data_IF_205004669926
#
_entry.id   IF_205004669926
#
_cell.length_a   1.000
_cell.length_b   1.000
_cell.length_c   1.000
_cell.angle_alpha   90.00
_cell.angle_beta   90.00
_cell.angle_gamma   90.00
#
_symmetry.space_group_name_H-M   'P 1'
#
loop_
_entity.id
_entity.type
_entity.pdbx_description
1 polymer ?
#
# COMPACT_ATOMS: atom_id res chain seq x y z
N UNK A 1 19.37 -7.55 -16.49
CA UNK A 1 19.46 -8.46 -15.40
C UNK A 1 20.75 -8.20 -14.74
N UNK A 2 21.12 -8.40 -13.30
CA UNK A 2 22.15 -8.10 -12.12
C UNK A 2 22.73 -9.38 -12.92
N UNK A 3 24.31 -9.15 -13.56
CA UNK A 3 25.14 -10.21 -13.83
C UNK A 3 25.41 -11.55 -12.65
N UNK A 4 25.53 -12.44 -13.55
CA UNK A 4 25.63 -13.27 -12.55
C UNK A 4 27.63 -13.48 -11.76
N UNK A 5 28.33 -12.77 -12.48
CA UNK A 5 29.27 -11.74 -11.32
C UNK A 5 28.85 -11.41 -10.57
N UNK A 6 28.14 -10.42 -10.60
CA UNK A 6 27.71 -9.43 -9.49
C UNK A 6 26.77 -9.87 -7.91
N UNK A 7 26.21 -11.45 -8.58
CA UNK A 7 25.59 -12.20 -7.66
C UNK A 7 26.65 -12.75 -7.33
N UNK A 8 27.51 -13.61 -7.55
CA UNK A 8 28.28 -13.97 -6.83
C UNK A 8 29.28 -13.46 -5.97
N UNK A 9 29.77 -12.11 -6.48
CA UNK A 9 30.52 -11.23 -5.21
C UNK A 9 29.70 -10.88 -4.31
N UNK A 10 28.43 -10.96 -4.01
CA UNK A 10 27.33 -10.69 -3.10
C UNK A 10 27.63 -11.49 -1.74
N UNK A 11 26.97 -12.62 -2.63
CA UNK A 11 26.78 -14.46 -2.08
C UNK A 11 28.15 -14.31 -1.27
N UNK A 12 29.58 -13.99 -1.85
CA UNK A 12 30.79 -14.07 -1.19
C UNK A 12 30.70 -13.20 -0.06
N UNK A 13 30.54 -11.89 0.30
CA UNK A 13 31.03 -10.84 0.70
C UNK A 13 29.71 -11.06 2.01
N UNK A 14 28.86 -11.09 1.87
CA UNK A 14 27.22 -11.23 2.59
C UNK A 14 27.95 -12.44 3.69
N UNK A 15 27.90 -11.73 5.09
CA UNK A 15 27.79 -12.32 6.77
C UNK A 15 26.38 -12.97 6.89
N UNK A 16 25.90 -13.94 6.98
CA UNK A 16 24.59 -14.00 7.47
C UNK A 16 24.33 -13.75 9.51
N UNK A 17 25.63 -13.11 10.13
CA UNK A 17 25.26 -12.83 11.35
C UNK A 17 25.14 -11.71 11.61
N UNK A 18 25.62 -10.92 10.45
CA UNK A 18 26.09 -9.35 9.96
C UNK A 18 24.31 -8.92 9.66
N UNK A 19 23.67 -9.86 8.58
CA UNK A 19 22.96 -9.01 7.95
C UNK A 19 21.65 -9.37 8.91
N UNK A 20 21.94 -10.40 9.89
CA UNK A 20 20.50 -10.41 10.27
C UNK A 20 21.11 -9.87 11.68
N UNK A 21 21.82 -9.92 12.00
CA UNK A 21 22.02 -9.04 13.32
C UNK A 21 22.01 -7.37 13.33
N UNK A 22 21.58 -6.80 12.49
CA UNK A 22 21.19 -5.67 12.00
C UNK A 22 19.30 -5.58 12.32
N UNK A 23 18.75 -6.44 12.36
CA UNK A 23 17.67 -6.79 12.66
C UNK A 23 17.15 -7.04 13.98
N UNK A 24 18.01 -8.07 14.36
CA UNK A 24 17.79 -9.12 15.43
C UNK A 24 18.80 -9.27 16.40
N UNK A 25 18.53 -8.93 17.97
CA UNK A 25 19.30 -8.88 18.57
C UNK A 25 19.60 -10.65 18.86
N UNK A 26 21.02 -10.85 18.58
CA UNK A 26 21.15 -11.85 18.74
C UNK A 26 22.53 -12.79 20.14
N UNK A 27 22.09 -13.34 20.55
CA UNK A 27 23.43 -14.00 21.78
C UNK A 27 23.53 -15.28 21.34
N UNK A 28 24.96 -15.16 21.62
CA UNK A 28 25.58 -16.66 21.23
C UNK A 28 25.39 -17.37 22.00
N UNK A 29 24.87 -19.01 21.60
CA UNK A 29 25.16 -20.20 21.86
C UNK A 29 26.04 -21.47 21.30
N UNK A 30 26.61 -21.66 21.69
CA UNK A 30 28.04 -22.55 21.31
C UNK A 30 28.38 -22.09 20.05
N UNK A 31 28.58 -22.82 18.89
CA UNK A 31 28.44 -22.74 17.54
C UNK A 31 27.61 -21.56 16.94
N UNK A 32 26.57 -21.24 17.50
CA UNK A 32 25.19 -20.54 16.49
C UNK A 32 25.13 -19.26 17.62
N UNK A 33 24.07 -18.74 17.17
CA UNK A 33 23.40 -17.56 17.87
C UNK A 33 22.35 -17.53 17.74
N UNK A 34 21.38 -17.53 18.62
CA UNK A 34 19.97 -17.43 19.02
C UNK A 34 19.49 -15.76 19.35
N UNK A 35 17.92 -15.89 19.00
CA UNK A 35 17.34 -14.54 18.76
C UNK A 35 15.92 -14.97 19.28
N UNK A 36 14.98 -13.81 19.31
CA UNK A 36 13.41 -13.81 18.88
C UNK A 36 13.22 -13.42 17.21
N UNK A 37 12.35 -14.05 17.25
CA UNK A 37 12.03 -13.96 16.11
C UNK A 37 11.48 -12.95 15.29
N UNK A 38 12.22 -12.09 13.88
CA UNK A 38 11.39 -10.80 13.85
C UNK A 38 10.17 -11.17 13.04
N UNK A 39 9.85 -11.97 12.52
CA UNK A 39 8.63 -12.62 11.73
C UNK A 39 6.66 -12.87 12.56
N UNK A 40 7.32 -13.23 13.91
CA UNK A 40 6.12 -13.30 14.71
C UNK A 40 6.34 -13.11 16.39
N UNK A 41 5.41 -12.50 17.12
CA UNK A 41 5.62 -12.37 18.14
C UNK A 41 5.93 -13.75 19.35
N UNK A 42 7.37 -13.92 19.85
CA UNK A 42 7.32 -15.32 21.04
C UNK A 42 8.18 -14.40 21.74
N UNK A 43 7.76 -15.02 23.11
CA UNK A 43 8.37 -14.86 24.33
C UNK A 43 9.80 -15.50 24.54
N UNK A 44 9.68 -16.84 23.64
CA UNK A 44 11.26 -17.95 23.77
C UNK A 44 11.84 -17.35 22.84
N UNK A 45 13.05 -17.12 22.46
CA UNK A 45 14.40 -17.12 21.46
C UNK A 45 14.10 -18.49 20.46
N UNK A 46 13.68 -18.73 19.73
CA UNK A 46 13.87 -19.78 18.81
C UNK A 46 14.57 -19.48 17.11
N UNK A 47 15.19 -18.70 16.84
CA UNK A 47 15.41 -18.04 15.94
C UNK A 47 17.02 -18.23 15.97
N UNK A 48 17.21 -19.24 15.16
CA UNK A 48 18.93 -19.63 15.34
C UNK A 48 19.67 -19.24 14.29
N UNK A 49 21.01 -18.50 13.87
CA UNK A 49 21.45 -18.40 13.24
C UNK A 49 23.11 -19.24 13.10
N UNK A 50 23.78 -19.90 12.37
CA UNK A 50 24.28 -20.40 11.74
C UNK A 50 25.77 -19.88 10.75
N UNK A 51 26.62 -19.07 11.49
CA UNK A 51 27.43 -18.80 11.05
C UNK A 51 28.36 -19.47 10.00
N UNK A 52 29.00 -20.88 10.34
CA UNK A 52 29.49 -21.80 9.68
C UNK A 52 28.50 -22.35 8.52
N UNK A 53 27.67 -22.08 8.64
CA UNK A 53 26.95 -22.58 7.65
C UNK A 53 26.00 -21.71 6.64
N UNK A 54 26.63 -20.47 7.06
CA UNK A 54 25.74 -19.19 6.48
C UNK A 54 24.38 -19.30 5.98
N UNK A 55 23.72 -19.89 7.60
CA UNK A 55 22.16 -20.37 7.23
C UNK A 55 21.28 -19.90 8.67
N UNK A 56 20.24 -18.85 8.31
CA UNK A 56 19.82 -19.20 9.87
C UNK A 56 18.58 -20.24 9.57
N UNK A 57 17.70 -20.47 10.66
CA UNK A 57 16.69 -21.85 10.93
C UNK A 57 15.93 -21.31 11.70
N UNK A 58 14.75 -21.74 11.75
CA UNK A 58 13.26 -20.88 12.87
C UNK A 58 12.47 -22.11 13.09
N UNK A 59 12.66 -22.44 13.90
CA UNK A 59 11.82 -23.70 14.43
C UNK A 59 10.31 -23.49 14.91
N UNK A 60 10.23 -22.49 15.23
CA UNK A 60 8.55 -22.17 14.92
C UNK A 60 7.55 -21.78 14.14
N UNK A 61 7.92 -21.52 12.89
CA UNK A 61 7.24 -21.94 11.39
C UNK A 61 7.89 -22.21 10.45
N UNK A 62 9.34 -23.32 10.66
CA UNK A 62 9.77 -24.42 9.75
C UNK A 62 10.65 -23.59 8.66
N UNK A 63 9.97 -22.24 8.86
CA UNK A 63 11.39 -21.47 7.43
C UNK A 63 12.75 -21.30 8.19
N UNK A 64 13.40 -21.53 6.82
CA UNK A 64 14.73 -21.00 7.01
C UNK A 64 15.41 -20.49 5.79
N UNK A 65 16.85 -20.29 5.51
CA UNK A 65 17.80 -19.54 4.54
C UNK A 65 18.87 -18.96 4.60
N UNK A 66 19.57 -18.45 3.58
CA UNK A 66 20.76 -17.59 3.55
C UNK A 66 20.27 -16.27 3.90
N UNK A 67 21.25 -15.25 3.72
CA UNK A 67 21.63 -13.52 4.04
C UNK A 67 19.81 -13.03 3.08
N UNK A 68 20.14 -13.62 1.89
CA UNK A 68 19.20 -13.29 0.48
C UNK A 68 17.83 -13.27 1.09
N UNK A 69 17.62 -14.45 1.32
CA UNK A 69 16.06 -15.19 1.67
C UNK A 69 15.85 -14.65 3.10
N UNK A 70 16.04 -14.24 4.21
CA UNK A 70 16.26 -13.07 5.32
C UNK A 70 15.84 -11.98 4.82
N UNK A 71 16.64 -11.11 3.96
CA UNK A 71 16.43 -10.17 3.55
C UNK A 71 14.59 -10.10 2.45
N UNK A 72 14.71 -10.64 1.51
CA UNK A 72 13.44 -11.27 0.82
C UNK A 72 12.50 -11.12 1.57
N UNK A 73 12.15 -12.04 3.00
CA UNK A 73 11.32 -12.46 3.68
C UNK A 73 11.06 -11.42 4.77
N UNK A 74 12.33 -10.52 5.37
CA UNK A 74 11.90 -9.34 6.43
C UNK A 74 11.57 -8.16 5.54
N UNK A 75 12.26 -7.67 4.96
CA UNK A 75 11.85 -6.51 3.77
C UNK A 75 10.76 -6.67 2.60
N UNK A 76 10.24 -7.73 2.76
CA UNK A 76 9.39 -7.94 2.18
C UNK A 76 9.67 -8.00 0.11
N UNK A 77 10.99 -7.91 -0.27
CA UNK A 77 11.39 -7.76 -1.23
C UNK A 77 11.59 -8.87 -2.50
N UNK A 78 11.65 -8.65 -3.66
CA UNK A 78 12.12 -10.10 -4.48
C UNK A 78 13.50 -10.10 -4.44
N UNK A 79 13.83 -11.16 -5.25
CA UNK A 79 15.21 -11.80 -5.54
C UNK A 79 15.92 -10.39 -5.40
N UNK A 80 15.78 -10.16 -6.93
CA UNK A 80 16.58 -8.64 -7.38
C UNK A 80 16.92 -7.40 -6.63
N UNK A 81 15.45 -7.19 -5.86
CA UNK A 81 15.21 -5.94 -4.51
C UNK A 81 16.35 -6.64 -3.57
N UNK A 82 16.48 -7.54 -3.36
CA UNK A 82 16.96 -8.12 -1.95
C UNK A 82 18.86 -7.96 -2.36
N UNK A 83 18.74 -8.66 -3.49
CA UNK A 83 20.22 -8.44 -3.92
C UNK A 83 21.15 -7.19 -4.32
N UNK A 84 20.20 -5.91 -4.69
CA UNK A 84 20.39 -4.39 -4.64
C UNK A 84 20.61 -4.12 -3.67
N UNK A 85 19.30 -4.12 -2.60
CA UNK A 85 19.90 -4.11 -1.11
C UNK A 85 21.32 -4.45 -0.60
N UNK A 86 21.70 -5.47 -0.60
CA UNK A 86 22.77 -5.85 -0.21
C UNK A 86 23.89 -5.25 -0.86
N UNK A 87 24.01 -5.68 -2.00
CA UNK A 87 24.72 -4.51 -2.65
C UNK A 87 25.01 -3.30 -2.15
N UNK A 88 24.35 -2.71 -1.75
CA UNK A 88 24.88 -1.33 -1.45
C UNK A 88 24.76 -1.27 -0.25
N UNK A 89 24.25 -2.25 0.33
CA UNK A 89 24.72 -2.43 2.36
C UNK A 89 26.72 -2.38 2.26
N UNK A 90 26.70 -3.39 1.02
CA UNK A 90 28.36 -3.90 1.10
C UNK A 90 29.54 -3.16 0.26
N UNK A 91 28.65 -2.36 -0.05
CA UNK A 91 29.05 -1.25 -1.31
C UNK A 91 29.59 -2.00 -2.63
N UNK A 92 28.85 -3.05 -2.80
CA UNK A 92 29.03 -3.59 -4.46
C UNK A 92 28.43 -2.90 -5.64
N UNK A 93 29.35 -2.33 -6.56
CA UNK A 93 28.87 -2.06 -8.04
C UNK A 93 28.28 -3.36 -8.17
N UNK A 94 26.69 -2.62 -8.39
CA UNK A 94 26.01 -3.90 -9.63
C UNK A 94 26.40 -3.48 -11.22
N UNK A 95 26.93 -4.65 -11.34
CA UNK A 95 26.70 -4.76 -12.82
C UNK A 95 25.82 -5.47 -13.40
N UNK A 96 24.95 -4.89 -14.70
CA UNK A 96 23.81 -5.56 -15.48
C UNK A 96 24.18 -5.55 -16.62
N UNK A 97 23.55 -7.13 -17.18
CA UNK A 97 24.01 -7.32 -17.98
C UNK A 97 23.21 -6.17 -19.77
N UNK A 98 23.58 -6.05 -20.36
CA UNK A 98 23.28 -5.02 -21.35
C UNK A 98 21.47 -5.49 -21.78
N UNK A 99 21.13 -4.50 -21.34
CA UNK A 99 19.51 -4.01 -21.34
C UNK A 99 19.76 -3.61 -22.81
N UNK A 100 18.54 -3.99 -23.50
CA UNK A 100 18.33 -4.23 -24.79
C UNK A 100 17.92 -2.13 -25.28
N UNK A 101 18.24 -1.43 -25.54
CA UNK A 101 18.43 0.05 -26.09
C UNK A 101 16.97 0.29 -25.23
N UNK A 102 15.80 -0.21 -25.83
CA UNK A 102 14.40 -0.18 -25.43
C UNK A 102 14.38 -0.40 -23.72
N UNK A 103 14.93 -1.46 -23.42
CA UNK A 103 14.72 -1.25 -21.69
C UNK A 103 15.46 0.14 -20.93
N UNK A 104 16.91 0.21 -22.06
CA UNK A 104 17.55 1.04 -21.33
C UNK A 104 16.48 2.54 -21.24
N UNK A 105 16.18 2.75 -22.20
CA UNK A 105 14.79 3.39 -22.33
C UNK A 105 13.48 3.95 -21.15
N UNK A 106 13.45 2.83 -21.46
CA UNK A 106 12.34 2.20 -20.34
C UNK A 106 12.55 2.63 -18.71
N UNK A 107 13.51 2.39 -18.42
CA UNK A 107 14.54 2.34 -17.31
C UNK A 107 14.98 3.95 -17.22
N UNK A 108 15.06 4.61 -18.10
CA UNK A 108 15.65 6.03 -17.51
C UNK A 108 14.27 6.67 -17.55
N UNK A 109 13.43 6.85 -18.42
CA UNK A 109 11.38 7.14 -18.08
C UNK A 109 11.16 7.20 -16.87
N UNK A 110 11.50 5.99 -16.30
CA UNK A 110 11.03 5.35 -14.99
C UNK A 110 11.80 6.24 -13.64
N UNK A 111 12.53 6.29 -14.05
CA UNK A 111 13.86 6.76 -13.06
C UNK A 111 13.32 8.76 -13.31
N UNK A 112 13.38 8.95 -14.16
CA UNK A 112 13.17 10.40 -14.27
C UNK A 112 11.65 10.85 -13.47
N UNK A 113 10.49 10.09 -14.11
CA UNK A 113 9.52 9.88 -13.19
C UNK A 113 9.04 9.92 -12.26
N UNK A 114 10.10 9.24 -11.48
CA UNK A 114 10.27 8.95 -9.73
C UNK A 114 10.94 10.37 -9.47
N UNK A 115 11.70 11.12 -10.11
CA UNK A 115 12.45 12.22 -9.56
C UNK A 115 11.31 13.40 -9.50
N UNK A 116 10.65 13.45 -10.98
CA UNK A 116 9.43 14.19 -11.19
C UNK A 116 8.32 14.49 -9.68
N UNK A 117 7.84 12.73 -9.66
CA UNK A 117 7.13 12.92 -8.26
C UNK A 117 7.16 13.04 -7.20
N UNK A 118 8.54 12.83 -6.58
CA UNK A 118 9.52 13.48 -5.61
C UNK A 118 9.68 14.82 -5.33
N UNK A 119 9.55 15.77 -6.75
CA UNK A 119 9.60 17.11 -6.73
C UNK A 119 8.23 17.44 -6.41
N UNK A 120 6.99 17.07 -7.23
CA UNK A 120 6.10 17.12 -7.03
C UNK A 120 5.06 17.03 -5.35
N UNK A 121 5.58 16.21 -4.95
CA UNK A 121 5.10 15.46 -2.91
C UNK A 121 5.82 17.01 -2.35
N UNK A 122 7.12 17.50 -2.42
CA UNK A 122 7.84 18.47 -1.71
C UNK A 122 7.05 19.68 -2.51
N UNK A 123 6.76 19.94 -3.45
CA UNK A 123 6.09 21.41 -4.04
C UNK A 123 4.65 21.45 -2.99
N UNK A 124 3.80 20.37 -3.36
CA UNK A 124 2.36 20.33 -2.73
C UNK A 124 2.58 20.11 -1.17
N UNK A 125 3.71 20.03 -0.49
CA UNK A 125 3.70 19.47 1.07
C UNK A 125 4.18 20.77 1.23
N UNK A 126 5.29 21.73 0.74
CA UNK A 126 5.76 22.58 0.97
C UNK A 126 4.95 23.94 1.01
N UNK A 127 3.65 23.66 -0.70
CA UNK A 127 2.41 24.58 -0.37
C UNK A 127 1.80 24.86 0.44
N UNK A 128 1.35 23.49 0.80
CA UNK A 128 0.40 23.23 2.28
C UNK A 128 0.74 23.98 3.49
N UNK A 129 2.11 23.56 3.98
CA UNK A 129 2.44 23.97 5.46
C UNK A 129 2.95 25.59 5.59
N UNK A 130 3.61 26.25 4.20
CA UNK A 130 4.42 27.33 4.32
C UNK A 130 3.82 28.29 3.75
N UNK A 131 2.57 28.12 2.09
CA UNK A 131 2.10 28.90 1.85
C UNK A 131 0.30 29.51 2.86
N UNK A 132 0.12 30.55 2.61
CA UNK A 132 -0.55 31.28 3.53
C UNK A 132 -2.10 30.48 2.97
N UNK A 133 -2.50 30.41 1.61
CA UNK A 133 -3.68 29.95 1.54
C UNK A 133 -3.65 28.22 1.38
N UNK A 134 -2.29 27.65 1.51
CA UNK A 134 -2.04 26.39 1.92
C UNK A 134 -2.36 25.64 2.94
N UNK A 135 -2.23 26.92 4.23
CA UNK A 135 -2.45 27.26 5.32
C UNK A 135 -4.18 27.36 5.93
N UNK A 136 -4.64 28.19 5.15
CA UNK A 136 -5.73 28.30 5.48
C UNK A 136 -7.00 27.70 4.50
N UNK A 137 -6.77 27.18 3.57
CA UNK A 137 -7.60 26.05 3.03
C UNK A 137 -7.24 24.91 3.29
N UNK A 138 -5.99 24.11 2.47
CA UNK A 138 -5.62 22.99 3.20
C UNK A 138 -5.45 21.95 4.00
N UNK A 139 -4.28 23.13 4.65
CA UNK A 139 -4.00 22.14 6.21
C UNK A 139 -5.35 22.34 6.77
N UNK A 140 -5.97 23.58 7.43
CA UNK A 140 -7.24 23.79 8.57
C UNK A 140 -8.33 22.57 7.62
N UNK A 141 -8.23 22.23 6.32
CA UNK A 141 -8.98 21.16 5.86
C UNK A 141 -8.63 20.25 6.53
N UNK A 142 -7.56 19.83 6.22
CA UNK A 142 -6.90 18.62 6.95
C UNK A 142 -7.54 18.42 8.94
N UNK A 143 -7.10 19.54 9.21
CA UNK A 143 -7.03 19.37 10.70
C UNK A 143 -9.19 19.18 11.13
N UNK A 144 -9.54 19.98 10.66
CA UNK A 144 -11.13 19.45 10.39
C UNK A 144 -11.57 18.54 10.10
N UNK A 145 -10.74 17.48 9.20
CA UNK A 145 -11.05 15.98 9.19
C UNK A 145 -10.37 15.35 10.26
N UNK A 146 -9.87 16.08 11.24
CA UNK A 146 -9.50 15.37 12.56
C UNK A 146 -7.71 14.27 12.27
N UNK A 147 -6.75 15.36 10.94
CA UNK A 147 -5.69 14.56 10.81
C UNK A 147 -4.61 15.46 11.94
N UNK A 148 -3.95 14.85 12.01
CA UNK A 148 -2.64 15.91 13.16
C UNK A 148 -1.63 15.54 11.76
N UNK A 149 -1.01 17.15 12.21
CA UNK A 149 0.21 16.82 11.70
C UNK A 149 1.38 16.01 11.20
N UNK A 150 1.76 15.30 12.10
CA UNK A 150 2.47 14.09 12.23
C UNK A 150 2.17 13.22 11.49
N UNK A 151 0.35 12.45 11.11
CA UNK A 151 -0.06 11.73 10.13
C UNK A 151 0.17 12.88 9.17
N UNK A 152 -0.32 13.87 8.94
CA UNK A 152 -0.24 14.77 7.32
C UNK A 152 1.43 14.64 6.81
N UNK A 153 2.39 15.08 7.93
CA UNK A 153 4.27 14.58 7.10
C UNK A 153 4.48 13.51 7.11
N UNK A 154 3.66 12.15 7.68
CA UNK A 154 4.22 10.53 7.55
C UNK A 154 3.83 10.33 6.32
N UNK A 155 2.54 10.70 6.06
CA UNK A 155 2.14 10.25 4.63
C UNK A 155 2.18 11.17 3.53
N UNK A 156 2.86 12.40 3.79
CA UNK A 156 3.41 13.32 3.02
C UNK A 156 2.61 13.91 2.14
N UNK A 157 1.39 14.30 2.73
CA UNK A 157 0.18 15.18 2.30
C UNK A 157 0.50 16.45 1.72
N UNK A 158 -0.16 17.05 0.73
CA UNK A 158 0.25 18.05 0.10
C UNK A 158 -1.34 19.17 -0.11
N UNK A 159 -0.91 20.30 -0.55
CA UNK A 159 -2.32 21.08 -1.13
C UNK A 159 -1.95 21.78 -2.62
N UNK A 160 -2.53 21.37 -3.32
CA UNK A 160 -2.65 22.01 -4.97
C UNK A 160 -3.38 22.94 -5.26
N UNK A 161 -3.20 24.53 -5.15
CA UNK A 161 -3.72 25.57 -5.10
C UNK A 161 -4.41 25.48 -6.27
N UNK A 162 -5.68 26.50 -6.18
CA UNK A 162 -6.40 26.73 -7.45
C UNK A 162 -5.35 27.87 -8.38
N UNK A 163 -5.08 27.32 -9.05
CA UNK A 163 -3.63 28.03 -9.82
C UNK A 163 -4.30 27.23 -11.32
N UNK A 164 -4.08 28.03 -12.17
CA UNK A 164 -4.03 27.28 -13.53
C UNK A 164 -2.69 26.35 -14.24
N UNK A 165 -1.41 27.16 -13.33
CA UNK A 165 -0.36 26.55 -14.13
C UNK A 165 0.92 26.73 -13.47
N UNK A 166 0.80 26.95 -11.80
CA UNK A 166 1.66 27.20 -10.64
C UNK A 166 2.23 25.90 -10.53
N UNK A 167 1.94 24.83 -10.40
CA UNK A 167 3.49 23.67 -10.35
C UNK A 167 4.12 23.38 -11.67
N UNK A 168 3.40 24.05 -12.91
CA UNK A 168 3.63 23.38 -14.17
C UNK A 168 4.62 24.48 -14.58
N UNK A 169 4.68 25.56 -14.13
CA UNK A 169 5.93 27.09 -14.46
C UNK A 169 6.85 26.88 -13.72
N UNK A 170 6.55 26.34 -12.17
CA UNK A 170 7.54 26.13 -11.14
C UNK A 170 8.30 24.62 -12.05
N UNK A 171 7.80 23.61 -12.11
CA UNK A 171 8.49 22.28 -13.04
C UNK A 171 9.82 23.16 -13.88
N UNK A 172 8.86 23.57 -14.99
CA UNK A 172 10.05 24.62 -16.39
C UNK A 172 11.07 24.99 -15.71
N UNK A 173 10.79 25.70 -14.93
CA UNK A 173 11.81 26.57 -14.22
C UNK A 173 12.88 26.27 -13.52
N UNK A 174 12.81 24.70 -13.28
CA UNK A 174 13.40 23.64 -12.51
C UNK A 174 14.16 22.99 -13.48
N UNK A 175 13.93 22.75 -15.09
CA UNK A 175 14.59 22.46 -16.26
C UNK A 175 14.06 21.01 -16.21
N UNK A 176 12.65 20.63 -15.73
CA UNK A 176 11.98 19.38 -15.85
C UNK A 176 11.54 19.28 -17.11
N UNK A 177 11.73 17.87 -17.97
CA UNK A 177 11.60 17.82 -19.38
C UNK A 177 9.33 17.75 -19.25
N UNK A 178 9.10 18.74 -20.31
CA UNK A 178 8.08 19.09 -20.68
C UNK A 178 7.33 17.57 -20.82
N UNK A 179 7.82 16.70 -21.92
CA UNK A 179 7.14 15.16 -21.75
C UNK A 179 7.28 14.51 -20.97
N UNK A 180 7.71 14.52 -20.05
CA UNK A 180 8.11 13.72 -18.82
C UNK A 180 6.90 14.08 -17.84
N UNK A 181 6.50 15.57 -17.98
CA UNK A 181 5.25 16.14 -17.26
C UNK A 181 4.55 15.87 -17.57
N UNK A 182 4.25 15.68 -18.77
CA UNK A 182 2.86 15.27 -19.03
C UNK A 182 2.62 13.81 -18.91
N UNK A 183 3.60 13.15 -19.11
CA UNK A 183 3.87 12.01 -18.89
C UNK A 183 3.56 11.49 -17.45
N UNK A 184 4.03 12.07 -16.46
CA UNK A 184 3.99 11.89 -14.97
C UNK A 184 2.72 12.08 -14.43
N UNK A 185 1.42 12.73 -15.73
CA UNK A 185 -0.28 13.14 -15.48
C UNK A 185 -0.30 14.20 -14.31
N UNK A 186 0.96 15.03 -13.70
CA UNK A 186 1.02 16.13 -13.16
C UNK A 186 0.59 17.31 -14.08
N UNK A 187 1.06 17.26 -15.23
CA UNK A 187 0.68 18.40 -16.26
C UNK A 187 -0.13 17.95 -17.73
N UNK A 188 -1.39 19.00 -17.45
CA UNK A 188 -1.85 18.28 -18.73
C UNK A 188 -1.79 19.76 -20.15
N UNK A 189 -2.04 19.03 -21.74
CA UNK A 189 -2.18 20.03 -22.41
C UNK A 189 -3.36 20.28 -22.60
N UNK A 190 -4.03 21.58 -22.57
CA UNK A 190 -5.63 22.03 -22.56
C UNK A 190 -5.44 23.58 -23.80
N UNK A 191 -5.73 22.54 -25.14
CA UNK A 191 -6.16 24.07 -26.15
C UNK A 191 -4.47 25.11 -26.45
N UNK A 192 -3.58 23.84 -26.46
CA UNK A 192 -2.27 24.27 -26.61
C UNK A 192 -1.02 24.46 -25.77
N UNK A 193 -1.51 24.91 -24.36
CA UNK A 193 -1.15 25.23 -23.09
C UNK A 193 -0.84 24.37 -22.09
N UNK A 194 0.25 23.86 -20.98
CA UNK A 194 0.24 23.43 -20.15
C UNK A 194 -0.36 23.68 -18.74
N UNK A 195 -1.02 22.83 -17.94
CA UNK A 195 -1.69 23.62 -16.98
C UNK A 195 -1.71 22.30 -15.85
N UNK A 196 -1.70 22.54 -14.65
CA UNK A 196 -1.66 21.93 -13.46
C UNK A 196 -3.15 20.80 -14.06
N UNK A 197 -2.16 19.94 -13.26
CA UNK A 197 -3.72 18.58 -13.88
C UNK A 197 -4.34 18.50 -12.37
N UNK A 198 -4.34 18.70 -10.98
CA UNK A 198 -4.85 18.96 -9.78
C UNK A 198 -5.04 20.66 -9.37
N UNK A 199 -6.23 21.23 -8.95
CA UNK A 199 -6.31 21.92 -8.90
C UNK A 199 -7.30 22.33 -7.71
N UNK A 200 -6.83 23.04 -6.42
CA UNK A 200 -8.26 23.44 -5.24
C UNK A 200 -8.38 21.55 -4.69
N UNK A 201 -7.02 20.93 -4.38
CA UNK A 201 -7.08 19.33 -3.98
C UNK A 201 -6.28 19.37 -3.10
N UNK A 202 -6.43 18.65 -2.20
CA UNK A 202 -5.70 17.79 -1.24
C UNK A 202 -4.89 16.83 -2.07
N UNK A 203 -4.47 16.29 -1.82
CA UNK A 203 -2.58 15.39 -2.76
C UNK A 203 -2.44 14.15 -1.78
N UNK A 204 -2.95 13.06 -2.03
CA UNK A 204 -2.23 12.33 -1.52
C UNK A 204 -1.49 10.87 -2.10
N UNK A 205 -0.14 11.16 -1.70
CA UNK A 205 1.28 10.30 -2.71
C UNK A 205 0.81 9.36 -2.57
N UNK A 206 0.64 8.17 -3.72
CA UNK A 206 0.96 6.90 -3.62
C UNK A 206 2.41 6.21 -3.90
N UNK A 207 2.78 5.15 -2.69
CA UNK A 207 3.84 4.94 -2.28
C UNK A 207 4.09 3.38 -3.38
N UNK A 208 4.85 2.89 -4.07
CA UNK A 208 5.27 1.87 -3.94
C UNK A 208 5.91 1.03 -2.76
N UNK A 209 6.02 -0.56 -2.84
CA UNK A 209 6.67 -1.75 -1.94
C UNK A 209 7.65 -0.78 -0.90
N UNK A 210 8.68 0.13 -1.98
CA UNK A 210 10.02 0.64 -1.49
C UNK A 210 9.63 1.62 -1.18
N UNK A 211 8.34 2.56 -0.87
CA UNK A 211 8.59 3.52 -0.45
C UNK A 211 8.81 4.91 -0.99
N UNK A 212 8.97 4.56 -2.74
CA UNK A 212 9.33 5.69 -3.83
C UNK A 212 7.97 5.64 -4.55
N UNK A 213 8.00 7.42 -4.20
CA UNK A 213 6.11 7.60 -4.89
C UNK A 213 6.19 7.69 -6.39
N UNK A 214 5.02 7.00 -6.82
CA UNK A 214 4.54 6.72 -8.16
C UNK A 214 3.51 7.18 -8.80
N UNK A 215 3.12 7.55 -8.13
CA UNK A 215 1.57 8.81 -8.63
C UNK A 215 0.81 9.70 -6.99
N UNK A 216 -0.09 10.07 -7.33
CA UNK A 216 -1.00 10.93 -6.56
C UNK A 216 -2.60 10.67 -6.95
N UNK A 217 -3.06 10.41 -5.58
CA UNK A 217 -5.10 10.52 -5.42
C UNK A 217 -5.12 12.37 -4.84
N UNK A 218 -6.06 12.65 -5.64
CA UNK A 218 -6.28 13.83 -5.33
C UNK A 218 -7.62 14.07 -4.83
N UNK A 219 -7.96 14.94 -3.67
CA UNK A 219 -8.99 15.27 -3.21
C UNK A 219 -9.77 16.48 -3.38
N UNK A 220 -10.92 16.97 -4.05
CA UNK A 220 -11.44 18.27 -4.43
C UNK A 220 -11.79 18.56 -3.29
N UNK A 221 -11.26 19.77 -2.95
CA UNK A 221 -12.32 20.56 -1.05
C UNK A 221 -13.47 21.23 -1.43
N UNK A 222 -13.53 22.09 -2.66
CA UNK A 222 -15.20 22.71 -2.46
C UNK A 222 -15.86 21.91 -3.37
N UNK A 223 -17.19 21.68 -3.00
CA UNK A 223 -18.03 20.86 -3.52
C UNK A 223 -18.15 21.34 -4.91
N UNK A 224 -18.54 20.81 -6.03
CA UNK A 224 -18.10 21.35 -7.25
C UNK A 224 -18.92 19.89 -8.17
N UNK A 225 -20.36 20.06 -8.48
CA UNK A 225 -21.16 19.37 -9.43
C UNK A 225 -20.55 18.74 -10.51
N UNK A 226 -19.47 19.58 -11.14
CA UNK A 226 -19.09 19.24 -12.75
C UNK A 226 -17.47 18.65 -12.55
N UNK A 227 -16.94 18.13 -11.93
CA UNK A 227 -15.84 17.82 -11.28
C UNK A 227 -15.84 16.73 -10.10
N UNK A 228 -14.92 15.90 -11.00
CA UNK A 228 -15.05 14.51 -9.62
C UNK A 228 -14.43 14.56 -8.36
N UNK A 229 -15.18 14.20 -7.39
CA UNK A 229 -14.36 13.99 -5.98
C UNK A 229 -13.39 13.45 -5.58
N UNK A 230 -12.54 12.99 -6.57
CA UNK A 230 -11.48 12.65 -6.39
C UNK A 230 -10.66 12.18 -7.97
N UNK A 231 -9.61 12.15 -8.23
CA UNK A 231 -9.19 11.90 -9.27
C UNK A 231 -7.63 11.53 -9.01
N UNK A 232 -7.53 10.59 -9.93
CA UNK A 232 -6.21 9.55 -9.50
C UNK A 232 -5.28 10.12 -10.50
N UNK A 233 -3.53 10.05 -10.33
CA UNK A 233 -2.59 9.71 -11.65
C UNK A 233 -3.17 9.21 -13.37
N UNK A 234 -2.88 9.24 -13.95
CA UNK A 234 -3.41 8.33 -15.10
C UNK A 234 -2.09 7.22 -15.29
N UNK A 235 -2.19 6.17 -15.53
CA UNK A 235 -1.82 5.05 -15.80
C UNK A 235 -0.50 5.40 -16.71
N UNK A 236 0.95 5.57 -16.28
CA UNK A 236 2.47 5.34 -16.37
C UNK A 236 2.66 3.87 -16.43
N UNK A 237 4.42 4.36 -16.85
CA UNK A 237 5.09 3.50 -16.58
C UNK A 237 5.73 2.85 -14.58
N UNK A 238 5.03 3.99 -13.62
CA UNK A 238 5.17 3.83 -12.65
C UNK A 238 3.84 2.88 -12.03
N UNK A 239 2.88 3.85 -12.59
CA UNK A 239 1.32 3.86 -11.57
C UNK A 239 0.64 3.14 -12.50
N UNK A 240 0.52 1.60 -12.13
CA UNK A 240 -0.48 0.52 -12.72
C UNK A 240 -1.60 0.61 -11.66
N UNK A 241 -2.99 1.68 -11.81
CA UNK A 241 -4.14 1.25 -10.79
C UNK A 241 -4.15 -0.09 -10.71
N UNK A 242 -4.39 -0.95 -11.12
CA UNK A 242 -4.83 -2.41 -10.87
C UNK A 242 -4.04 -3.32 -9.97
N UNK A 243 -2.43 -3.10 -10.14
CA UNK A 243 -1.33 -2.96 -9.46
C UNK A 243 -1.33 -3.10 -7.76
N UNK A 244 -1.54 -1.88 -7.55
CA UNK A 244 -1.33 -0.99 -6.39
C UNK A 244 -2.47 -0.93 -5.05
N UNK A 245 -2.01 -0.85 -4.01
CA UNK A 245 -3.01 -0.52 -2.44
C UNK A 245 -2.52 0.44 -2.15
N UNK A 246 -3.03 1.60 -2.06
CA UNK A 246 -2.97 3.05 -1.20
C UNK A 246 -2.32 2.70 0.14
N UNK A 247 -1.62 2.46 0.90
CA UNK A 247 -0.98 2.50 2.23
C UNK A 247 -0.32 1.16 2.68
N UNK A 248 0.38 0.47 1.47
CA UNK A 248 1.26 -0.90 2.07
C UNK A 248 2.27 -0.38 2.20
N UNK A 249 2.55 0.43 1.77
CA UNK A 249 4.04 0.89 2.47
C UNK A 249 4.38 0.78 4.01
N UNK A 250 3.49 1.56 4.31
CA UNK A 250 2.97 2.22 5.70
C UNK A 250 3.10 0.87 6.60
N UNK A 251 1.75 -0.08 5.91
CA UNK A 251 1.05 -0.96 6.54
C UNK A 251 1.81 -2.58 6.74
N UNK A 252 2.88 -2.50 5.40
CA UNK A 252 3.32 -3.93 5.41
C UNK A 252 3.86 -4.81 6.37
N UNK A 253 4.98 -4.06 7.66
CA UNK A 253 5.14 -4.80 8.53
C UNK A 253 4.16 -5.14 9.79
N UNK A 254 3.19 -4.05 9.62
CA UNK A 254 1.90 -3.81 10.94
C UNK A 254 1.03 -5.51 10.40
N UNK A 255 0.30 -5.80 8.33
CA UNK A 255 0.00 -6.70 8.50
C UNK A 255 0.70 -7.88 8.72
N UNK A 256 1.97 -8.38 8.23
CA UNK A 256 3.09 -9.49 8.73
C UNK A 256 2.73 -9.63 10.31
N UNK A 257 2.53 -9.04 10.94
CA UNK A 257 2.76 -8.55 12.55
C UNK A 257 1.61 -9.12 13.14
N UNK A 258 0.53 -8.52 12.11
CA UNK A 258 -0.81 -9.14 12.65
C UNK A 258 -1.72 -10.15 12.37
N UNK A 259 -1.17 -10.66 11.40
CA UNK A 259 -1.49 -11.83 9.92
C UNK A 259 -3.00 -11.33 9.47
N UNK A 260 -2.92 -9.94 8.93
CA UNK A 260 -4.44 -9.94 8.95
C UNK A 260 -4.18 -8.76 8.20
N UNK A 261 -4.57 -8.48 6.76
CA UNK A 261 -5.09 -7.41 6.20
C UNK A 261 -6.44 -6.88 6.56
N UNK A 262 -6.47 -5.46 6.79
CA UNK A 262 -7.86 -4.69 6.66
C UNK A 262 -7.91 -3.76 4.80
N UNK A 263 -8.81 -4.04 4.36
CA UNK A 263 -8.99 -3.19 3.09
C UNK A 263 -10.13 -2.63 3.21
N UNK A 264 -10.15 -1.16 2.97
CA UNK A 264 -10.75 -0.26 3.11
C UNK A 264 -11.20 0.25 1.37
N UNK A 265 -12.18 1.39 1.10
CA UNK A 265 -12.04 1.93 -0.22
C UNK A 265 -11.69 3.28 -0.24
N UNK A 266 -11.22 3.89 0.61
CA UNK A 266 -10.70 5.31 0.36
C UNK A 266 -9.61 5.80 1.26
N UNK A 267 -8.51 6.80 0.71
CA UNK A 267 -7.26 7.24 1.52
C UNK A 267 -7.72 8.03 2.95
N UNK A 268 -8.54 8.22 3.08
CA UNK A 268 -8.76 8.88 3.98
C UNK A 268 -8.96 7.90 5.38
N UNK A 269 -9.70 6.75 5.06
CA UNK A 269 -10.19 5.94 6.13
C UNK A 269 -8.54 5.09 6.11
N UNK A 270 -7.65 4.92 5.15
CA UNK A 270 -6.31 4.55 5.85
C UNK A 270 -6.01 5.53 7.12
N UNK A 271 -5.78 6.68 6.13
CA UNK A 271 -4.81 7.84 7.55
C UNK A 271 -5.55 7.75 8.69
N UNK A 272 -6.84 7.75 8.56
CA UNK A 272 -7.59 7.82 10.24
C UNK A 272 -7.37 6.37 10.62
N UNK A 273 -7.49 5.22 10.36
CA UNK A 273 -7.01 4.24 10.95
C UNK A 273 -5.78 4.24 11.05
N UNK A 274 -4.95 4.37 10.40
CA UNK A 274 -3.50 4.30 11.02
C UNK A 274 -3.25 5.42 11.83
N UNK A 275 -3.57 6.87 11.83
CA UNK A 275 -3.74 7.53 12.77
C UNK A 275 -4.36 7.19 14.39
N UNK A 276 -5.17 5.71 14.34
CA UNK A 276 -5.73 5.01 15.23
C UNK A 276 -4.98 4.16 15.82
N UNK A 277 -3.60 4.31 15.67
CA UNK A 277 -2.93 2.97 15.47
C UNK A 277 -3.84 1.50 15.18
N UNK A 278 -4.27 1.54 14.30
CA UNK A 278 -4.79 0.47 13.33
C UNK A 278 -4.04 0.38 11.69
N UNK A 279 -3.00 -0.05 11.87
CA UNK A 279 -1.66 0.03 10.52
C UNK A 279 -1.84 -0.64 10.15
N UNK A 280 -2.43 -2.12 10.18
CA UNK A 280 -2.42 -2.92 8.76
C UNK A 280 -3.74 -2.67 7.67
N UNK A 281 -4.01 -1.59 7.08
CA UNK A 281 -4.88 -0.87 6.66
C UNK A 281 -4.66 -0.67 5.33
N UNK A 282 -5.10 -1.12 4.20
CA UNK A 282 -4.75 -0.49 2.58
C UNK A 282 -5.67 -0.07 2.15
N UNK A 283 -6.23 0.43 0.77
CA UNK A 283 -7.20 0.95 -0.07
C UNK A 283 -7.20 0.01 -1.49
N UNK A 284 -7.77 0.06 -1.74
CA UNK A 284 -7.95 -0.02 -3.49
C UNK A 284 -8.32 0.79 -3.80
N UNK A 285 -8.42 2.88 -3.67
CA UNK A 285 -8.38 3.88 -4.16
C UNK A 285 -9.47 3.94 -5.39
N UNK A 286 -10.43 3.38 -5.20
CA UNK A 286 -11.75 3.77 -5.78
C UNK A 286 -11.99 2.84 -7.04
N UNK A 287 -11.72 1.43 -7.19
CA UNK A 287 -11.37 0.41 -7.88
C UNK A 287 -11.92 -0.39 -7.74
N UNK A 288 -12.84 -1.53 -8.41
CA UNK A 288 -12.98 -2.64 -7.98
C UNK A 288 -12.04 -3.61 -7.54
N UNK A 289 -11.68 -4.60 -6.45
CA UNK A 289 -10.71 -4.90 -6.45
C UNK A 289 -9.58 -6.03 -7.65
N UNK A 290 -8.91 -6.28 -7.70
CA UNK A 290 -7.91 -6.70 -8.91
C UNK A 290 -7.52 -8.27 -8.16
N UNK A 291 -7.09 -9.23 -9.32
CA UNK A 291 -6.23 -9.92 -8.75
C UNK A 291 -4.66 -9.84 -8.60
N UNK A 292 -3.88 -9.02 -9.36
CA UNK A 292 -2.75 -8.06 -8.77
C UNK A 292 -3.13 -7.30 -7.33
N UNK A 293 -3.70 -6.70 -6.87
CA UNK A 293 -4.24 -6.17 -5.75
C UNK A 293 -4.42 -7.37 -4.86
N UNK A 294 -4.63 -8.46 -5.22
CA UNK A 294 -4.68 -9.67 -3.99
C UNK A 294 -3.68 -10.39 -3.64
N UNK A 295 -2.76 -10.51 -4.76
CA UNK A 295 -1.49 -11.19 -4.72
C UNK A 295 -0.70 -10.15 -4.22
N UNK A 296 -0.84 -9.10 -4.21
CA UNK A 296 -0.40 -7.93 -3.30
C UNK A 296 -0.57 -8.23 -1.52
N UNK A 297 -1.74 -8.54 -1.62
CA UNK A 297 -2.08 -8.75 0.13
C UNK A 297 -1.59 -10.06 0.84
N UNK A 298 -1.22 -11.08 -0.36
CA UNK A 298 -1.14 -12.26 0.08
C UNK A 298 -0.08 -12.73 0.17
N UNK A 299 1.21 -11.52 0.04
CA UNK A 299 2.78 -11.46 -0.02
C UNK A 299 2.41 -11.48 1.57
N UNK A 300 2.17 -10.82 1.91
CA UNK A 300 2.12 -10.52 3.89
C UNK A 300 1.22 -11.51 4.93
N UNK A 301 -0.35 -11.56 3.96
CA UNK A 301 -0.85 -12.27 5.02
C UNK A 301 -1.86 -13.39 3.79
N UNK A 302 -2.56 -14.38 4.20
CA UNK A 302 -3.79 -15.17 3.30
C UNK A 302 -4.50 -14.46 4.35
N UNK A 303 -5.14 -13.83 5.36
CA UNK A 303 -6.14 -13.36 6.27
C UNK A 303 -6.86 -11.65 5.62
N UNK A 304 -7.19 -11.51 4.69
CA UNK A 304 -8.37 -10.50 4.44
C UNK A 304 -9.29 -10.23 5.14
N UNK A 305 -9.74 -9.28 5.84
CA UNK A 305 -11.00 -8.36 6.34
C UNK A 305 -10.92 -7.26 5.58
N UNK A 306 -12.06 -6.91 4.99
CA UNK A 306 -13.07 -5.81 3.85
C UNK A 306 -13.86 -5.52 4.84
N UNK A 307 -13.75 -3.76 4.76
CA UNK A 307 -14.02 -3.05 5.66
C UNK A 307 -15.42 -2.36 4.20
N UNK A 308 -16.45 -2.14 4.54
CA UNK A 308 -17.49 -1.63 3.61
C UNK A 308 -18.06 -0.62 4.49
N UNK A 309 -18.61 0.17 3.78
CA UNK A 309 -19.70 1.11 4.23
C UNK A 309 -20.57 0.69 4.33
N UNK A 310 -21.71 0.70 5.65
CA UNK A 310 -23.10 0.16 5.10
C UNK A 310 -24.18 0.08 4.43
N UNK A 311 -23.84 1.06 3.42
CA UNK A 311 -24.78 1.17 2.58
C UNK A 311 -24.93 0.03 1.02
N UNK A 312 -26.25 0.29 0.60
CA UNK A 312 -26.46 -0.74 -0.48
C UNK A 312 -25.43 -1.07 -1.87
N UNK A 313 -24.56 -0.12 -1.62
CA UNK A 313 -23.73 0.14 -3.07
C UNK A 313 -22.36 -0.62 -2.31
N UNK A 314 -22.02 -0.53 -1.15
CA UNK A 314 -20.43 -1.34 -0.45
C UNK A 314 -21.15 -2.83 -0.19
N UNK A 315 -22.16 -3.40 -0.39
CA UNK A 315 -22.83 -4.57 -0.20
C UNK A 315 -22.34 -5.20 -1.77
N UNK A 316 -22.80 -4.48 -2.88
CA UNK A 316 -22.97 -5.22 -3.86
C UNK A 316 -21.30 -5.12 -4.46
N UNK A 317 -20.51 -3.94 -3.92
CA UNK A 317 -19.29 -4.06 -4.17
C UNK A 317 -18.13 -5.18 -3.66
N UNK A 318 -18.79 -5.68 -2.23
CA UNK A 318 -17.94 -6.57 -1.75
C UNK A 318 -18.45 -7.89 -2.20
N UNK A 319 -19.81 -8.46 -2.52
CA UNK A 319 -20.03 -9.26 -3.48
C UNK A 319 -18.99 -9.95 -4.87
N UNK A 320 -18.65 -8.30 -5.37
CA UNK A 320 -17.96 -8.58 -6.65
C UNK A 320 -16.35 -8.53 -6.79
N UNK A 321 -15.69 -8.59 -5.35
CA UNK A 321 -14.56 -8.56 -5.35
C UNK A 321 -13.99 -10.38 -4.67
N UNK A 322 -15.19 -10.51 -3.99
CA UNK A 322 -14.76 -12.23 -3.24
C UNK A 322 -14.69 -13.27 -3.90
N UNK A 323 -15.13 -13.47 -4.74
CA UNK A 323 -14.87 -14.83 -5.96
C UNK A 323 -13.53 -14.38 -6.26
N UNK A 324 -12.78 -13.77 -6.73
CA UNK A 324 -11.60 -13.20 -7.14
C UNK A 324 -10.62 -13.75 -5.81
N UNK A 325 -11.22 -13.20 -4.96
CA UNK A 325 -10.23 -13.62 -3.14
C UNK A 325 -10.04 -14.71 -3.15
N UNK A 326 -11.32 -15.44 -3.12
CA UNK A 326 -11.69 -17.38 -3.18
C UNK A 326 -10.38 -18.04 -4.23
N UNK A 327 -10.26 -17.59 -5.44
CA UNK A 327 -9.93 -18.12 -6.29
C UNK A 327 -8.37 -18.07 -5.70
N UNK A 328 -7.84 -16.83 -5.33
CA UNK A 328 -6.67 -16.75 -4.76
C UNK A 328 -5.73 -17.20 -3.41
N UNK A 329 -7.06 -17.92 -3.10
CA UNK A 329 -7.04 -18.87 -1.66
C UNK A 329 -6.72 -17.72 -0.48
N UNK A 330 -7.33 -16.88 -0.48
CA UNK A 330 -7.79 -15.74 0.45
C UNK A 330 -9.14 -16.58 1.86
N UNK A 331 -8.03 -16.11 3.10
CA UNK A 331 -9.35 -16.43 3.81
C UNK A 331 -10.09 -15.02 4.27
N UNK A 332 -10.91 -14.79 3.34
CA UNK A 332 -11.81 -13.31 3.40
C UNK A 332 -12.76 -13.37 4.54
N UNK A 333 -13.15 -12.51 5.29
CA UNK A 333 -13.96 -11.40 6.13
C UNK A 333 -14.41 -10.73 6.23
N UNK A 334 -15.86 -10.06 6.24
CA UNK A 334 -15.78 -8.76 5.96
C UNK A 334 -16.93 -8.14 7.36
N UNK A 335 -16.73 -7.12 7.17
CA UNK A 335 -17.50 -6.18 8.22
C UNK A 335 -18.15 -4.82 7.22
N UNK A 336 -19.04 -4.60 7.99
CA UNK A 336 -20.41 -3.70 7.32
C UNK A 336 -20.03 -2.77 8.81
N UNK A 337 -19.82 -1.51 8.48
CA UNK A 337 -19.65 -0.28 9.11
C UNK A 337 -21.65 0.34 9.64
N UNK A 338 -21.43 0.56 10.47
CA UNK A 338 -23.02 0.84 10.57
C UNK A 338 -24.00 1.95 9.71
N UNK A 339 -24.94 1.42 9.25
CA UNK A 339 -25.62 2.39 8.21
C UNK A 339 -25.19 4.36 8.47
N UNK A 340 -24.80 5.12 7.27
CA UNK A 340 -24.39 5.87 7.40
C UNK A 340 -22.76 6.71 7.73
N UNK A 341 -22.19 5.61 7.93
CA UNK A 341 -20.66 5.66 8.65
C UNK A 341 -19.62 5.16 7.48
N UNK A 342 -18.71 6.01 7.06
CA UNK A 342 -17.07 5.29 6.83
C UNK A 342 -16.01 4.75 7.47
N UNK A 343 -15.10 4.01 7.17
CA UNK A 343 -14.29 3.40 8.45
C UNK A 343 -13.91 5.02 8.80
N UNK A 344 -13.64 6.39 8.18
CA UNK A 344 -12.76 7.16 9.12
C UNK A 344 -14.12 8.10 9.98
N UNK A 345 -15.06 8.48 9.75
CA UNK A 345 -15.73 8.64 10.40
C UNK A 345 -16.09 7.86 11.70
N UNK A 346 -16.23 6.72 11.84
CA UNK A 346 -16.39 5.57 12.70
C UNK A 346 -15.74 5.58 13.69
N UNK A 347 -14.10 5.52 13.02
CA UNK A 347 -13.01 5.37 13.75
C UNK A 347 -12.98 6.81 14.90
N UNK A 348 -12.67 7.43 14.22
CA UNK A 348 -13.11 9.02 15.09
C UNK A 348 -14.26 8.73 15.97
N UNK A 349 -15.47 8.48 15.72
CA UNK A 349 -16.31 8.62 16.66
C UNK A 349 -16.39 7.64 17.80
N UNK A 350 -16.11 6.49 17.75
CA UNK A 350 -15.84 5.33 18.55
C UNK A 350 -14.68 5.16 19.92
N UNK A 351 -13.57 5.52 18.59
CA UNK A 351 -12.32 5.38 19.29
C UNK A 351 -11.42 4.17 18.74
N UNK A 352 -10.04 3.94 18.93
CA UNK A 352 -9.24 3.10 18.27
C UNK A 352 -10.10 1.65 18.82
N UNK A 353 -10.15 1.60 20.09
CA UNK A 353 -9.86 0.09 20.97
C UNK A 353 -11.69 -0.10 20.69
N UNK A 354 -12.70 0.63 20.99
CA UNK A 354 -13.87 0.15 20.86
C UNK A 354 -14.02 -0.17 18.94
N UNK A 355 -13.19 0.58 18.43
CA UNK A 355 -13.42 0.18 16.71
C UNK A 355 -12.54 -1.35 16.63
N UNK A 356 -11.58 -1.19 17.09
CA UNK A 356 -10.70 -3.15 17.21
C UNK A 356 -11.75 -3.68 17.48
N UNK A 357 -12.53 -3.88 18.63
CA UNK A 357 -13.28 -4.97 19.42
C UNK A 357 -15.07 -4.46 18.33
N UNK A 358 -14.89 -3.70 17.64
CA UNK A 358 -16.16 -3.57 16.34
C UNK A 358 -16.10 -4.45 15.76
N UNK A 359 -15.00 -4.62 14.76
CA UNK A 359 -14.46 -5.33 13.74
C UNK A 359 -14.18 -6.78 14.36
N UNK A 360 -13.54 -6.92 15.04
CA UNK A 360 -13.32 -8.43 15.81
C UNK A 360 -14.85 -8.91 16.07
N UNK A 361 -15.59 -8.35 16.67
CA UNK A 361 -17.10 -8.92 16.99
C UNK A 361 -17.99 -9.05 15.55
N UNK A 362 -17.78 -8.36 14.73
CA UNK A 362 -18.83 -8.32 13.61
C UNK A 362 -18.06 -9.06 12.51
N UNK A 363 -16.85 -9.60 12.26
CA UNK A 363 -16.16 -10.41 10.91
C UNK A 363 -17.26 -11.67 10.66
N UNK A 364 -17.55 -11.46 9.68
CA UNK A 364 -18.39 -12.75 9.27
C UNK A 364 -17.52 -13.07 7.92
N UNK A 365 -17.36 -14.55 7.73
CA UNK A 365 -16.81 -15.28 7.20
C UNK A 365 -17.89 -14.96 5.56
N UNK A 366 -16.56 -15.00 4.48
CA UNK A 366 -17.52 -14.29 3.29
C UNK A 366 -19.11 -15.44 2.74
N UNK A 367 -18.83 -16.44 3.21
CA UNK A 367 -20.05 -17.62 2.69
C UNK A 367 -21.55 -17.90 3.50
N UNK A 368 -21.00 -17.17 4.52
CA UNK A 368 -21.89 -16.88 5.44
C UNK A 368 -22.83 -15.52 5.09
N UNK A 369 -21.62 -14.84 5.26
CA UNK A 369 -22.17 -13.40 4.58
C UNK A 369 -22.88 -13.44 3.21
N UNK A 370 -22.46 -13.76 2.57
CA UNK A 370 -23.20 -14.13 0.60
C UNK A 370 -24.62 -14.57 0.82
N UNK A 371 -24.77 -15.84 1.55
CA UNK A 371 -26.02 -16.14 2.65
C UNK A 371 -26.97 -16.01 3.18
N UNK A 372 -26.78 -15.09 3.94
CA UNK A 372 -27.49 -14.41 4.40
C UNK A 372 -28.33 -13.17 3.88
N UNK A 373 -27.20 -12.21 3.13
CA UNK A 373 -27.38 -11.23 2.14
C UNK A 373 -28.51 -12.01 1.08
N UNK A 374 -28.36 -12.78 0.38
CA UNK A 374 -29.15 -13.56 -0.74
C UNK A 374 -30.49 -14.06 -0.02
N UNK A 375 -30.40 -14.43 0.80
CA UNK A 375 -31.39 -15.34 1.57
C UNK A 375 -32.14 -13.98 1.68
N UNK A 376 -31.85 -12.70 2.81
CA UNK A 376 -32.76 -11.51 2.79
C UNK A 376 -33.47 -11.32 1.46
N UNK A 377 -32.51 -11.18 0.21
CA UNK A 377 -33.18 -10.84 -1.13
C UNK A 377 -34.06 -11.88 -1.33
N UNK A 378 -34.38 -13.09 -0.97
CA UNK A 378 -35.10 -14.55 -1.31
C UNK A 378 -36.33 -14.23 -0.53
N UNK A 379 -36.47 -13.24 0.66
CA UNK A 379 -37.91 -13.44 1.49
C UNK A 379 -38.95 -13.40 0.78
N UNK A 380 -39.36 -14.52 0.92
CA UNK A 380 -40.91 -14.86 0.50
C UNK A 380 -41.27 -16.05 -0.25
N UNK A 381 -40.20 -16.30 -1.29
CA UNK A 381 -40.17 -16.65 -2.08
C UNK A 381 -39.25 -18.21 -1.97
N UNK A 382 -39.51 -19.09 -2.06
CA UNK A 382 -38.87 -20.86 -0.92
C UNK A 382 -37.79 -21.09 -2.52
N UNK A 383 -38.24 -21.32 -3.92
CA UNK A 383 -37.74 -21.55 -4.96
C UNK A 383 -36.03 -20.48 -4.93
N UNK A 384 -36.48 -19.40 -4.81
CA UNK A 384 -35.43 -18.62 -4.67
C UNK A 384 -34.20 -18.89 -3.79
N UNK A 385 -35.49 -18.88 -3.04
CA UNK A 385 -33.90 -19.73 -1.94
C UNK A 385 -33.21 -21.09 -1.75
N UNK A 386 -34.26 -22.10 -2.56
CA UNK A 386 -33.13 -23.10 -3.45
C UNK A 386 -32.32 -22.68 -3.82
N UNK A 387 -32.31 -21.88 -4.90
CA UNK A 387 -31.32 -21.27 -5.95
C UNK A 387 -30.24 -21.00 -4.79
N UNK A 388 -30.40 -19.93 -3.78
CA UNK A 388 -29.23 -19.47 -3.27
C UNK A 388 -28.37 -20.30 -2.82
N UNK A 389 -29.12 -21.38 -2.17
CA UNK A 389 -28.28 -22.39 -1.44
C UNK A 389 -27.62 -22.97 -2.01
N UNK A 390 -27.95 -23.36 -3.98
CA UNK A 390 -27.21 -24.10 -5.08
C UNK A 390 -26.35 -23.36 -4.79
N UNK A 391 -26.41 -22.01 -5.28
CA UNK A 391 -25.36 -21.01 -5.66
C UNK A 391 -24.31 -20.96 -4.80
N UNK A 392 -24.27 -20.61 -3.59
CA UNK A 392 -23.41 -20.88 -2.68
C UNK A 392 -22.95 -21.93 -2.25
N UNK A 393 -23.48 -23.35 -2.58
CA UNK A 393 -22.83 -24.60 -2.32
C UNK A 393 -21.50 -24.80 -3.50
N UNK A 394 -22.07 -24.14 -4.79
CA UNK A 394 -21.11 -24.33 -6.14
C UNK A 394 -19.82 -23.35 -5.54
N UNK A 395 -20.04 -22.54 -4.75
CA UNK A 395 -18.59 -21.48 -4.29
C UNK A 395 -18.06 -21.88 -3.48
N UNK A 396 -18.36 -23.11 -2.80
CA UNK A 396 -17.73 -24.10 -1.42
C UNK A 396 -16.87 -25.25 -2.51
#
# INVERSE_FOLDING_TARGET
MITQNTIQQIQNRIDVLDVVGAFVKLKKRGSNYLGLCPFHNEKTPSFTVSPAKEFFNWFGCGKGGNSISFIMEHEKLNYVEALRWLAARYNIEVEETEASPEVKQQLQVAESLYVINNFAQQFFAKFLFENSDGQAIGLSYLHQRGFSDDTIKKFGLGYSPDSRDLFTQKALASQYNKDLLLRSGLVVERNGQLQDNYRDRIIFPIHNNSGKIIGFGARLIKKNDKAPKYINTPENELYVKSKILYGTYFARHAIDRADECLLVEGYTDVISLHQAGIENVVASGGTSLTIDQLRLIKKYTNNLTILYDGDAAGVKAALRGLDLALEESLNVKLVLVPDGEDPDSYVKRIGADAFKDFVNKNKKDFILFQLEVSLKDAEGNPNKKAEVVNTVAETI
#
